data_IF_499246554225
#
_entry.id   IF_499246554225
#
_cell.length_a   1.000
_cell.length_b   1.000
_cell.length_c   1.000
_cell.angle_alpha   90.00
_cell.angle_beta   90.00
_cell.angle_gamma   90.00
#
_symmetry.space_group_name_H-M   'P 1'
#
loop_
_entity.id
_entity.type
_entity.pdbx_description
1 polymer ?
#
# COMPACT_ATOMS: atom_id res chain seq x y z
N UNK A 1 -13.93 -0.16 -4.91
CA UNK A 1 -12.73 -1.14 -5.41
C UNK A 1 -11.67 -1.08 -4.53
N UNK A 2 -10.87 -1.92 -4.87
CA UNK A 2 -9.86 -1.53 -3.96
C UNK A 2 -8.17 -2.71 -4.74
N UNK A 3 -7.18 -1.81 -5.00
CA UNK A 3 -5.99 -2.48 -5.76
C UNK A 3 -5.07 -2.70 -4.83
N UNK A 4 -4.16 -4.08 -4.58
CA UNK A 4 -2.74 -3.67 -4.17
C UNK A 4 -1.81 -4.01 -5.64
N UNK A 5 -0.44 -3.22 -5.34
CA UNK A 5 0.72 -3.14 -6.41
C UNK A 5 1.51 -3.43 -5.90
N UNK A 6 3.01 -4.37 -5.90
CA UNK A 6 4.20 -4.03 -5.52
C UNK A 6 4.56 -3.29 -6.84
N UNK A 7 5.14 -2.14 -6.28
CA UNK A 7 5.72 -0.75 -7.30
C UNK A 7 7.14 -1.45 -8.29
N UNK A 8 7.96 -1.68 -7.49
CA UNK A 8 9.87 -2.32 -7.64
C UNK A 8 9.86 -0.72 -7.36
N UNK A 9 9.60 0.04 -6.52
CA UNK A 9 10.34 1.98 -7.03
C UNK A 9 9.60 2.09 -7.81
N UNK A 10 9.27 3.36 -7.81
CA UNK A 10 8.40 4.89 -8.00
C UNK A 10 9.09 5.81 -8.48
N UNK A 11 10.71 6.13 -8.83
CA UNK A 11 11.97 6.59 -9.04
C UNK A 11 11.40 7.45 -10.11
N UNK A 12 11.22 5.98 -11.01
CA UNK A 12 11.16 6.31 -12.52
C UNK A 12 10.08 7.08 -13.11
N UNK A 13 9.95 8.30 -13.54
CA UNK A 13 8.97 9.11 -14.18
C UNK A 13 7.86 8.44 -14.76
N UNK A 14 8.52 7.27 -16.05
CA UNK A 14 7.48 6.72 -16.84
C UNK A 14 7.06 5.46 -16.24
N UNK A 15 7.36 4.94 -15.37
CA UNK A 15 7.10 4.22 -14.39
C UNK A 15 5.55 4.47 -13.76
N UNK A 16 6.17 5.88 -12.96
CA UNK A 16 4.84 6.09 -12.54
C UNK A 16 3.68 6.51 -13.25
N UNK A 17 4.08 7.21 -14.33
CA UNK A 17 3.43 7.50 -15.08
C UNK A 17 1.61 6.81 -16.03
N UNK A 18 2.39 5.07 -16.13
CA UNK A 18 1.91 4.29 -16.49
C UNK A 18 0.96 3.67 -15.68
N UNK A 19 1.52 3.35 -13.92
CA UNK A 19 0.76 2.80 -13.24
C UNK A 19 -0.48 3.53 -12.95
N UNK A 20 0.04 4.94 -12.36
CA UNK A 20 -1.15 6.41 -12.29
C UNK A 20 -2.41 6.13 -13.38
N UNK A 21 -1.91 6.03 -14.77
CA UNK A 21 -2.81 6.31 -15.93
C UNK A 21 -3.68 4.72 -15.95
N UNK A 22 -2.88 3.52 -15.14
CA UNK A 22 -4.22 2.71 -15.56
C UNK A 22 -5.12 2.79 -14.43
N UNK A 23 -4.20 3.03 -12.87
CA UNK A 23 -5.45 3.56 -11.64
C UNK A 23 -6.25 4.23 -12.12
N UNK A 24 -6.13 5.24 -12.53
CA UNK A 24 -7.14 6.54 -12.61
C UNK A 24 -8.19 6.19 -13.88
N UNK A 25 -7.86 4.61 -15.20
CA UNK A 25 -8.74 4.07 -15.63
C UNK A 25 -9.62 3.05 -15.47
N UNK A 26 -9.23 2.38 -14.59
CA UNK A 26 -9.77 1.52 -13.74
C UNK A 26 -10.67 1.89 -12.61
N UNK A 27 -10.58 3.48 -12.48
CA UNK A 27 -12.04 4.14 -11.29
C UNK A 27 -11.71 3.48 -10.19
N UNK A 28 -10.13 3.06 -9.92
CA UNK A 28 -10.23 2.28 -8.05
C UNK A 28 -10.31 3.38 -6.68
N UNK A 29 -10.78 3.05 -5.93
CA UNK A 29 -11.76 4.17 -4.91
C UNK A 29 -10.21 4.23 -3.62
N UNK A 30 -9.17 2.64 -3.42
CA UNK A 30 -8.44 2.71 -2.83
C UNK A 30 -7.47 1.76 -3.19
N UNK A 31 -6.01 2.26 -2.80
CA UNK A 31 -4.51 1.86 -3.83
C UNK A 31 -3.78 1.43 -2.75
N UNK A 32 -3.36 0.05 -2.22
CA UNK A 32 -2.64 -0.16 -1.52
C UNK A 32 -1.30 -0.48 -2.30
N UNK A 33 -0.11 0.57 -2.39
CA UNK A 33 1.28 0.52 -2.63
C UNK A 33 2.04 -0.20 -1.78
N UNK A 34 3.43 -0.62 -2.45
CA UNK A 34 4.39 -1.68 -1.55
C UNK A 34 5.44 -1.49 -2.87
N UNK A 35 7.03 -1.29 -2.00
CA UNK A 35 8.14 -1.11 -2.76
C UNK A 35 8.31 0.19 -3.51
N UNK A 36 7.61 1.43 -2.65
CA UNK A 36 7.32 2.74 -3.45
C UNK A 36 9.04 3.25 -3.50
N UNK A 37 10.01 2.69 -2.41
CA UNK A 37 11.06 3.38 -2.34
C UNK A 37 11.33 4.64 -2.02
N UNK A 38 9.83 5.39 -1.08
CA UNK A 38 9.43 6.59 -1.41
C UNK A 38 10.04 6.89 0.61
N UNK A 39 10.88 7.99 0.56
CA UNK A 39 11.58 8.14 2.01
C UNK A 39 11.37 9.46 2.37
N UNK A 40 10.50 10.14 2.20
CA UNK A 40 9.29 11.19 2.88
C UNK A 40 8.46 11.65 2.05
N UNK A 41 7.91 12.73 3.26
CA UNK A 41 6.87 13.59 2.20
C UNK A 41 6.94 14.21 1.23
N UNK A 42 8.05 15.31 0.91
CA UNK A 42 8.30 16.02 -0.17
C UNK A 42 8.72 15.31 -1.23
N UNK A 43 9.21 13.87 -1.39
CA UNK A 43 9.18 13.17 -2.33
C UNK A 43 7.73 12.52 -2.79
N UNK A 44 7.10 11.96 -1.36
CA UNK A 44 5.73 11.59 -2.16
C UNK A 44 5.14 12.90 -2.72
N UNK A 45 4.50 13.67 -2.50
CA UNK A 45 3.72 15.34 -2.78
C UNK A 45 4.82 15.45 -4.09
N UNK A 46 6.54 15.11 -4.46
CA UNK A 46 6.54 15.38 -5.76
C UNK A 46 6.03 14.28 -6.60
N UNK A 47 6.11 12.81 -6.30
CA UNK A 47 6.06 11.94 -7.16
C UNK A 47 4.50 11.80 -7.78
N UNK A 48 3.36 12.19 -6.83
CA UNK A 48 2.06 12.10 -6.67
C UNK A 48 1.06 13.13 -7.82
N UNK A 49 2.46 14.50 -7.95
CA UNK A 49 1.89 15.79 -8.40
C UNK A 49 1.13 15.75 -9.63
N UNK A 50 0.49 16.11 -10.53
CA UNK A 50 -0.69 16.08 -11.54
C UNK A 50 -0.86 14.00 -11.48
N UNK A 51 -0.68 12.94 -10.77
CA UNK A 51 -0.80 11.91 -11.28
C UNK A 51 -1.69 11.09 -10.06
N UNK A 52 -2.12 11.73 -9.24
CA UNK A 52 -3.34 11.62 -8.07
C UNK A 52 -3.53 12.51 -7.34
N UNK A 53 -4.74 12.89 -7.43
CA UNK A 53 -5.92 13.77 -6.74
C UNK A 53 -6.21 13.97 -5.41
N UNK A 54 -6.46 12.43 -4.68
CA UNK A 54 -6.63 12.31 -4.04
C UNK A 54 -5.67 12.05 -2.47
N UNK A 55 -6.30 11.74 -1.93
CA UNK A 55 -5.32 11.58 0.18
C UNK A 55 -4.17 10.50 -0.41
N UNK A 56 -3.31 10.81 0.78
CA UNK A 56 -2.13 9.45 0.83
C UNK A 56 -1.78 9.66 1.38
N UNK A 57 -1.44 8.07 2.36
CA UNK A 57 -0.61 7.74 3.39
C UNK A 57 0.29 7.30 3.17
N UNK A 58 1.85 7.45 4.53
CA UNK A 58 2.60 6.48 4.02
C UNK A 58 3.36 6.00 5.23
N UNK A 59 4.16 4.54 5.01
CA UNK A 59 5.03 3.92 6.22
C UNK A 59 6.66 4.33 5.02
N UNK A 60 7.24 5.26 5.25
CA UNK A 60 8.28 5.49 4.49
C UNK A 60 9.73 4.48 4.21
N UNK A 61 9.87 4.10 2.87
CA UNK A 61 11.31 3.18 3.41
C UNK A 61 12.25 3.86 2.73
N UNK A 62 13.25 3.63 2.63
CA UNK A 62 14.72 3.80 1.66
C UNK A 62 14.75 3.81 0.16
N UNK A 63 15.56 4.58 0.16
CA UNK A 63 16.33 4.65 -1.70
C UNK A 63 15.99 3.32 -2.47
N UNK A 64 16.37 2.25 -1.91
CA UNK A 64 16.29 1.30 -2.32
C UNK A 64 15.63 -0.41 -1.78
N UNK A 65 14.64 -0.19 -1.13
CA UNK A 65 13.66 -0.74 -0.43
C UNK A 65 12.64 0.02 0.28
N UNK A 66 11.41 -0.90 0.38
CA UNK A 66 10.52 -0.88 1.30
C UNK A 66 9.51 0.50 1.18
N UNK A 67 8.95 0.88 2.08
CA UNK A 67 8.07 1.86 1.66
C UNK A 67 6.83 1.39 1.02
N UNK A 68 5.80 1.58 2.54
CA UNK A 68 3.94 1.51 1.75
C UNK A 68 3.61 2.69 1.72
N UNK A 69 2.36 2.83 0.72
CA UNK A 69 1.29 3.98 0.68
C UNK A 69 0.19 3.30 0.47
N UNK A 70 -1.00 3.95 1.34
CA UNK A 70 -2.20 3.85 0.82
C UNK A 70 -3.09 4.78 0.56
N UNK A 71 -3.33 4.95 -0.73
CA UNK A 71 -4.05 6.25 -1.59
C UNK A 71 -5.39 5.98 -1.39
N UNK A 72 -6.15 6.86 -0.99
CA UNK A 72 -7.88 7.06 -1.40
C UNK A 72 -8.42 8.08 -2.18
N UNK A 73 -9.18 7.68 -3.43
CA UNK A 73 -9.60 8.32 -4.30
C UNK A 73 -10.44 9.82 -3.86
N UNK A 74 -10.19 10.90 -4.69
CA UNK A 74 -10.68 12.33 -4.17
C UNK A 74 -12.13 12.11 -4.02
N UNK A 75 -13.07 11.19 -4.84
CA UNK A 75 -14.32 11.34 -4.98
C UNK A 75 -15.01 10.19 -3.77
N UNK A 76 -14.38 9.25 -3.54
CA UNK A 76 -14.67 8.70 -2.48
C UNK A 76 -15.40 9.18 -1.07
N UNK A 77 -16.52 9.46 -0.37
CA UNK A 77 -17.05 9.96 0.87
C UNK A 77 -16.83 8.36 1.65
N UNK A 78 -15.96 9.35 2.65
CA UNK A 78 -15.63 8.93 3.96
C UNK A 78 -14.81 9.87 4.74
N UNK A 79 -14.54 9.88 6.44
CA UNK A 79 -14.57 10.31 7.37
C UNK A 79 -13.17 9.67 7.63
N UNK A 80 -11.86 10.93 7.83
CA UNK A 80 -10.50 10.56 8.27
C UNK A 80 -10.66 10.14 9.71
N UNK A 81 -10.53 9.18 9.99
CA UNK A 81 -10.13 8.35 11.49
C UNK A 81 -8.79 8.71 12.79
N UNK A 82 -7.97 8.46 11.52
CA UNK A 82 -6.66 7.95 12.23
C UNK A 82 -5.90 7.30 10.91
N UNK A 83 -4.01 7.44 11.67
CA UNK A 83 -3.02 6.81 10.73
C UNK A 83 -2.21 6.67 11.11
N UNK A 84 -1.06 5.16 11.30
CA UNK A 84 -0.68 4.78 12.35
C UNK A 84 0.28 3.63 10.81
N UNK A 85 1.36 3.84 11.28
CA UNK A 85 2.45 3.34 10.57
C UNK A 85 3.99 2.60 11.53
N UNK A 86 4.59 1.52 10.54
CA UNK A 86 5.75 1.87 11.00
C UNK A 86 6.83 2.44 11.00
N UNK A 87 7.99 2.41 11.04
CA UNK A 87 9.24 2.82 11.04
C UNK A 87 10.10 2.37 10.07
N UNK A 88 10.19 0.85 9.19
CA UNK A 88 10.66 0.08 8.58
C UNK A 88 9.94 0.26 7.54
N UNK A 89 8.85 1.33 6.93
CA UNK A 89 8.64 1.11 5.77
C UNK A 89 7.69 -0.25 4.88
N UNK A 90 6.98 -0.88 6.05
CA UNK A 90 6.26 -2.00 5.45
C UNK A 90 4.73 -2.22 6.09
N UNK A 91 4.39 -1.60 7.00
CA UNK A 91 2.88 -1.52 7.79
C UNK A 91 2.29 -0.03 7.61
N UNK A 92 1.24 0.26 6.91
CA UNK A 92 0.80 1.63 6.74
C UNK A 92 -0.61 1.27 7.39
N UNK A 93 -1.30 1.70 8.08
CA UNK A 93 -2.62 1.46 8.54
C UNK A 93 -3.27 3.00 8.72
N UNK A 94 -4.73 3.14 8.02
CA UNK A 94 -5.58 4.17 7.90
C UNK A 94 -6.81 3.74 8.67
N UNK A 95 -7.11 4.42 9.55
CA UNK A 95 -8.68 4.40 9.75
C UNK A 95 -9.86 5.03 9.08
N UNK A 96 -10.50 4.59 8.56
CA UNK A 96 -11.67 5.81 7.67
C UNK A 96 -12.98 5.32 8.57
N UNK A 97 -13.92 6.15 8.62
CA UNK A 97 -15.60 5.89 8.43
C UNK A 97 -15.99 6.00 7.31
N UNK A 98 -16.94 4.92 6.51
CA UNK A 98 -17.99 5.22 5.73
C UNK A 98 -19.42 5.05 6.01
N UNK A 99 -20.36 5.98 5.63
CA UNK A 99 -21.26 5.76 6.20
C UNK A 99 -21.68 5.54 7.69
N UNK A 100 -22.03 4.23 7.96
CA UNK A 100 -21.92 3.92 9.91
C UNK A 100 -21.05 2.64 10.20
N UNK A 101 -20.15 2.44 9.35
CA UNK A 101 -19.10 1.71 9.38
C UNK A 101 -17.79 2.20 9.53
N UNK A 102 -16.72 1.34 10.42
CA UNK A 102 -15.39 2.07 10.85
C UNK A 102 -14.89 0.54 9.70
N UNK A 103 -14.04 1.47 9.11
CA UNK A 103 -12.93 0.49 8.03
C UNK A 103 -11.23 0.67 8.70
N UNK A 104 -10.53 -0.47 9.41
CA UNK A 104 -9.13 -0.03 9.05
C UNK A 104 -8.56 -0.85 7.85
N UNK A 105 -7.84 0.06 7.19
CA UNK A 105 -7.30 -0.48 5.90
C UNK A 105 -5.91 -0.89 6.84
N UNK A 106 -5.45 -2.16 6.15
CA UNK A 106 -4.04 -2.47 6.32
C UNK A 106 -3.13 -2.75 5.00
N UNK A 107 -1.76 -1.93 4.87
CA UNK A 107 -1.20 -2.17 3.71
C UNK A 107 0.08 -2.88 4.10
N UNK A 108 0.42 -3.94 3.65
CA UNK A 108 1.44 -4.94 4.35
C UNK A 108 2.76 -5.04 2.89
N UNK A 109 3.60 -4.73 3.60
CA UNK A 109 4.64 -5.16 2.59
C UNK A 109 5.75 -6.66 3.94
N UNK A 110 5.41 -7.57 4.00
CA UNK A 110 6.15 -9.04 4.47
C UNK A 110 7.21 -8.92 4.16
N UNK A 111 8.37 -9.32 5.02
CA UNK A 111 9.78 -9.65 4.64
C UNK A 111 9.74 -10.74 3.77
N UNK A 112 11.08 -10.27 3.06
CA UNK A 112 11.30 -11.40 2.47
C UNK A 112 12.21 -12.65 3.04
N UNK A 113 13.05 -12.50 3.86
CA UNK A 113 13.72 -13.63 4.68
C UNK A 113 12.13 -14.51 5.33
N UNK A 114 12.65 -15.83 5.64
CA UNK A 114 11.33 -16.46 6.28
C UNK A 114 11.03 -16.76 7.58
N UNK A 115 11.92 -16.02 8.42
CA UNK A 115 12.47 -16.05 9.99
C UNK A 115 11.63 -14.77 10.42
N UNK A 116 12.23 -13.66 9.48
CA UNK A 116 11.27 -12.33 10.05
C UNK A 116 10.08 -12.15 9.18
N UNK A 117 9.53 -12.56 8.03
CA UNK A 117 8.42 -12.62 7.90
C UNK A 117 7.55 -13.36 8.96
N UNK A 118 7.51 -14.61 9.50
CA UNK A 118 7.42 -15.32 10.74
C UNK A 118 7.03 -14.62 11.86
N UNK A 119 7.71 -13.82 12.28
CA UNK A 119 7.68 -13.05 13.23
C UNK A 119 6.82 -11.65 12.82
N UNK A 120 6.71 -10.96 12.05
CA UNK A 120 6.02 -9.78 11.21
C UNK A 120 4.52 -10.70 11.31
N UNK A 121 4.43 -11.20 10.48
CA UNK A 121 3.23 -12.08 11.02
C UNK A 121 2.86 -12.01 12.07
N UNK A 122 2.92 -12.76 12.88
CA UNK A 122 2.58 -12.94 14.37
C UNK A 122 2.55 -11.56 14.85
N UNK A 123 3.61 -10.38 14.57
CA UNK A 123 3.27 -9.03 15.24
C UNK A 123 1.92 -8.04 14.70
N UNK A 124 1.45 -8.77 13.03
CA UNK A 124 -0.04 -8.25 12.77
C UNK A 124 -0.94 -8.48 13.63
N UNK A 125 -1.09 -9.30 14.95
CA UNK A 125 -2.42 -9.16 15.22
C UNK A 125 -2.23 -8.02 16.41
N UNK A 126 -1.38 -7.41 16.72
CA UNK A 126 -1.62 -6.36 17.82
C UNK A 126 -2.52 -4.62 16.82
N UNK A 127 -2.79 -4.68 15.33
CA UNK A 127 -3.32 -3.95 14.48
C UNK A 127 -4.80 -4.92 14.72
N UNK A 128 -5.34 -5.74 14.88
CA UNK A 128 -6.16 -6.23 14.85
C UNK A 128 -7.27 -6.20 15.87
N UNK A 129 -8.29 -4.74 16.11
CA UNK A 129 -8.62 -4.29 17.46
C UNK A 129 -10.51 -4.64 16.67
N UNK A 130 -10.94 -5.29 17.57
CA UNK A 130 -12.54 -5.47 17.70
C UNK A 130 -13.22 -3.80 17.41
N UNK A 131 -14.30 -4.20 16.88
CA UNK A 131 -14.82 -2.67 16.09
C UNK A 131 -14.64 -1.97 14.83
N UNK A 132 -13.52 -2.44 14.00
CA UNK A 132 -13.60 -2.29 12.66
C UNK A 132 -13.55 -3.55 11.69
N UNK A 133 -14.42 -2.89 10.65
CA UNK A 133 -14.26 -4.04 9.30
C UNK A 133 -12.78 -4.29 8.45
N UNK A 134 -12.05 -4.57 8.11
CA UNK A 134 -10.86 -4.53 7.87
C UNK A 134 -10.58 -4.67 6.14
N UNK A 135 -10.07 -4.08 5.34
CA UNK A 135 -9.62 -4.21 4.26
C UNK A 135 -8.46 -4.44 4.54
N UNK A 136 -7.57 -5.50 4.36
CA UNK A 136 -6.39 -5.78 4.46
C UNK A 136 -5.53 -6.14 3.04
N UNK A 137 -4.75 -5.90 2.62
CA UNK A 137 -3.75 -5.78 1.43
C UNK A 137 -2.33 -5.54 1.41
N UNK A 138 -1.48 -6.01 0.23
CA UNK A 138 -0.82 -6.00 -0.04
C UNK A 138 0.31 -6.91 -0.56
N UNK A 139 1.68 -7.03 -0.07
CA UNK A 139 2.78 -8.02 -0.49
C UNK A 139 3.28 -8.77 0.23
N UNK A 140 2.77 -10.24 0.87
CA UNK A 140 2.78 -11.03 1.96
C UNK A 140 4.29 -11.94 1.96
N UNK A 141 5.05 -11.70 0.40
CA UNK A 141 6.17 -12.46 -0.16
C UNK A 141 6.07 -14.20 0.22
N UNK A 142 4.62 -14.68 0.38
CA UNK A 142 4.28 -15.98 0.10
C UNK A 142 4.53 -16.50 -1.20
N UNK A 143 5.19 -18.12 -1.52
CA UNK A 143 4.77 -18.52 -2.80
C UNK A 143 4.19 -19.49 -1.92
N UNK A 144 3.00 -19.44 -2.63
CA UNK A 144 1.61 -20.72 -2.31
C UNK A 144 2.12 -21.47 -3.54
N UNK A 145 2.38 -21.41 -4.79
CA UNK A 145 2.53 -22.03 -6.09
C UNK A 145 3.87 -21.92 -6.99
N UNK A 146 4.57 -22.69 -6.86
CA UNK A 146 5.90 -22.13 -7.56
C UNK A 146 5.68 -21.84 -8.72
N UNK A 147 4.95 -22.73 -9.75
CA UNK A 147 4.82 -22.42 -11.06
C UNK A 147 4.09 -20.61 -11.16
N UNK A 148 2.57 -21.07 -10.65
CA UNK A 148 1.57 -19.79 -10.81
C UNK A 148 2.33 -18.53 -10.44
N UNK A 149 3.26 -18.57 -9.11
CA UNK A 149 3.75 -17.05 -8.64
C UNK A 149 4.92 -16.98 -8.89
N UNK A 150 6.07 -17.57 -10.16
CA UNK A 150 6.69 -17.30 -10.45
C UNK A 150 6.41 -17.42 -12.47
N UNK A 151 5.65 -17.24 -12.57
CA UNK A 151 5.59 -17.15 -14.29
C UNK A 151 5.67 -15.26 -14.37
N UNK A 152 6.04 -14.80 -14.69
CA UNK A 152 6.48 -13.46 -15.14
C UNK A 152 5.14 -12.99 -15.43
N UNK A 153 4.35 -12.02 -14.98
CA UNK A 153 3.62 -11.33 -15.06
C UNK A 153 3.42 -10.26 -15.98
N UNK A 154 3.35 -10.17 -17.11
CA UNK A 154 3.92 -9.22 -18.49
C UNK A 154 4.97 -8.06 -17.64
N UNK A 155 6.03 -8.53 -18.73
CA UNK A 155 7.03 -6.92 -18.43
C UNK A 155 6.69 -6.40 -19.55
N UNK A 156 5.79 -5.03 -19.20
CA UNK A 156 5.21 -3.62 -19.80
C UNK A 156 6.83 -2.67 -19.50
#
# INVERSE_FOLDING_TARGET
TYVTINCRGLRKRYKRRIIFAWLLEIGVDIVFLQETHITNWREAKRFLKGLWEGKHYWSFGTNNSCGVGTLIAKDLDYEFLRHSYDLEGRTDIVDIKMRENRFRLINVYAPNDYRERKEYIKNLDIYLINHFDYILGGDWNFIENIILDKLPLFYF
#
